data_IF_083250759038
#
_entry.id   IF_083250759038
#
_cell.length_a   1.000
_cell.length_b   1.000
_cell.length_c   1.000
_cell.angle_alpha   90.00
_cell.angle_beta   90.00
_cell.angle_gamma   90.00
#
_symmetry.space_group_name_H-M   'P 1'
#
loop_
_entity.id
_entity.type
_entity.pdbx_description
1 polymer ?
#
# COMPACT_ATOMS: atom_id res chain seq x y z
N UNK A 1 7.30 4.61 10.15
CA UNK A 1 5.29 4.73 9.83
C UNK A 1 5.15 3.38 8.65
N UNK A 2 3.91 2.82 8.60
CA UNK A 2 3.41 2.55 7.49
C UNK A 2 2.19 3.34 6.84
N UNK A 3 2.02 2.45 5.50
CA UNK A 3 0.80 3.57 4.79
C UNK A 3 0.34 2.02 3.92
N UNK A 4 -0.62 2.14 4.33
CA UNK A 4 -1.29 0.73 3.50
C UNK A 4 -2.88 1.44 3.12
N UNK A 5 -3.34 0.55 2.26
CA UNK A 5 -4.34 0.30 1.40
C UNK A 5 -4.44 0.20 0.30
N UNK A 6 -5.22 -0.08 -1.02
CA UNK A 6 -5.35 -0.47 -2.22
C UNK A 6 -4.27 -0.38 -2.69
N UNK A 7 -4.41 -1.42 -4.00
CA UNK A 7 -3.70 -1.12 -5.36
C UNK A 7 -4.18 -0.17 -5.75
N UNK A 8 -3.38 1.07 -6.61
CA UNK A 8 -3.67 2.63 -7.07
C UNK A 8 -4.51 3.48 -6.01
N UNK A 9 -4.03 3.30 -4.73
CA UNK A 9 -3.95 4.04 -3.62
C UNK A 9 -3.71 5.24 -3.58
N UNK A 10 -1.94 5.24 -4.29
CA UNK A 10 -1.18 6.27 -4.31
C UNK A 10 -0.31 6.23 -3.35
N UNK A 11 -0.35 5.12 -2.28
CA UNK A 11 0.71 4.97 -0.93
C UNK A 11 2.29 5.37 -1.52
N UNK A 12 2.25 4.46 -2.23
CA UNK A 12 4.27 5.13 -2.93
C UNK A 12 4.53 6.70 -3.28
N UNK A 13 3.57 7.27 -4.01
CA UNK A 13 3.66 8.47 -4.13
C UNK A 13 3.61 9.47 -2.61
N UNK A 14 2.61 9.03 -1.76
CA UNK A 14 2.43 10.19 -0.69
C UNK A 14 3.69 9.56 0.19
N UNK A 15 3.98 8.20 0.56
CA UNK A 15 5.00 8.15 1.19
C UNK A 15 6.72 8.57 0.65
N UNK A 16 6.65 8.92 -0.76
CA UNK A 16 8.27 9.70 -0.89
C UNK A 16 7.68 10.46 -0.79
N UNK A 17 6.48 11.98 -0.55
CA UNK A 17 5.83 13.36 -0.33
C UNK A 17 6.22 13.20 1.16
N UNK A 18 5.81 12.04 1.99
CA UNK A 18 5.96 11.94 3.72
C UNK A 18 7.41 12.18 4.01
N UNK A 19 7.92 11.32 3.43
CA UNK A 19 9.66 10.78 3.52
C UNK A 19 10.24 12.31 3.37
N UNK A 20 10.43 12.79 2.31
CA UNK A 20 10.94 14.17 2.09
C UNK A 20 10.58 15.48 3.48
N UNK A 21 9.26 14.94 3.25
CA UNK A 21 8.76 16.50 4.51
C UNK A 21 9.53 15.81 6.09
N UNK A 22 9.47 14.52 6.34
CA UNK A 22 9.88 14.33 7.10
C UNK A 22 11.50 14.79 7.63
N UNK A 23 12.41 14.54 6.23
CA UNK A 23 13.76 14.08 6.68
C UNK A 23 14.13 12.72 6.64
N UNK A 24 13.41 11.55 6.27
CA UNK A 24 13.43 10.26 6.31
C UNK A 24 13.79 9.51 4.97
N UNK A 25 14.02 8.09 5.60
CA UNK A 25 13.91 7.63 4.13
C UNK A 25 12.51 7.02 3.61
N UNK A 26 12.67 6.41 2.82
CA UNK A 26 11.21 5.38 1.81
C UNK A 26 11.65 4.19 1.69
N UNK A 27 10.29 3.31 2.02
CA UNK A 27 10.66 1.94 1.49
C UNK A 27 9.69 1.89 0.54
N UNK A 28 9.40 1.50 -0.52
CA UNK A 28 8.08 0.93 -1.31
C UNK A 28 8.62 -0.95 -1.39
N UNK A 29 7.67 -1.51 -0.56
CA UNK A 29 8.18 -2.98 -0.43
C UNK A 29 7.83 -4.10 -1.51
N UNK A 30 6.77 -3.67 -2.48
CA UNK A 30 6.59 -4.18 -3.47
C UNK A 30 7.84 -3.97 -4.55
N UNK A 31 8.59 -2.54 -4.41
CA UNK A 31 9.55 -2.25 -5.88
C UNK A 31 11.23 -3.09 -4.73
N UNK A 32 11.02 -3.08 -3.39
CA UNK A 32 11.99 -3.61 -2.89
C UNK A 32 12.52 -5.10 -3.25
N UNK A 33 10.93 -5.82 -2.96
CA UNK A 33 10.81 -7.26 -3.64
C UNK A 33 11.42 -7.24 -5.26
N UNK A 34 10.99 -6.70 -5.83
CA UNK A 34 11.28 -6.74 -7.31
C UNK A 34 12.56 -6.61 -7.78
N UNK A 35 12.94 -5.85 -7.03
CA UNK A 35 15.16 -5.47 -7.15
C UNK A 35 15.36 -6.31 -6.82
N UNK A 36 15.52 -6.95 -5.58
CA UNK A 36 16.05 -8.29 -5.30
C UNK A 36 15.25 -9.66 -5.98
N UNK A 37 14.25 -9.86 -6.26
CA UNK A 37 13.96 -11.02 -7.21
C UNK A 37 13.45 -10.98 -8.51
N UNK A 38 12.50 -10.64 -8.95
CA UNK A 38 12.11 -10.63 -10.18
C UNK A 38 10.30 -9.78 -10.29
N UNK A 39 9.93 -9.29 -11.35
CA UNK A 39 8.86 -8.61 -11.37
C UNK A 39 7.72 -9.13 -10.56
N UNK A 40 6.67 -8.77 -9.70
CA UNK A 40 5.72 -9.36 -9.11
C UNK A 40 4.62 -10.06 -9.54
N UNK A 41 4.41 -9.62 -10.75
CA UNK A 41 3.60 -10.30 -11.74
C UNK A 41 4.26 -12.02 -11.88
N UNK A 42 5.62 -12.30 -12.48
CA UNK A 42 6.38 -13.17 -12.62
C UNK A 42 6.38 -14.25 -11.31
N UNK A 43 6.79 -13.37 -10.34
CA UNK A 43 6.42 -14.27 -9.02
C UNK A 43 5.59 -15.01 -8.47
N UNK A 44 4.29 -14.25 -8.67
CA UNK A 44 2.75 -15.13 -8.64
C UNK A 44 3.03 -16.26 -9.60
N UNK A 45 3.37 -15.94 -10.31
CA UNK A 45 3.38 -17.14 -11.87
C UNK A 45 3.99 -18.37 -11.25
N UNK A 46 5.49 -18.14 -10.68
CA UNK A 46 6.27 -18.76 -10.44
C UNK A 46 5.87 -19.58 -9.10
N UNK A 47 5.70 -18.49 -7.90
CA UNK A 47 5.21 -19.50 -6.56
C UNK A 47 3.66 -19.22 -6.12
N UNK A 48 2.91 -18.59 -6.98
CA UNK A 48 2.01 -18.47 -6.16
C UNK A 48 1.77 -17.63 -5.55
N UNK A 49 0.35 -17.43 -4.95
CA UNK A 49 0.13 -16.26 -3.92
C UNK A 49 0.63 -16.72 -2.77
N UNK A 50 0.59 -17.84 -2.05
CA UNK A 50 0.50 -18.35 -0.65
C UNK A 50 2.66 -18.01 -0.50
N UNK A 51 3.48 -18.34 -1.04
CA UNK A 51 5.17 -18.13 -1.25
C UNK A 51 5.09 -16.79 -1.42
N UNK A 52 4.62 -16.42 -2.34
CA UNK A 52 4.39 -14.73 -2.22
C UNK A 52 4.39 -13.84 -1.17
N UNK A 53 2.85 -14.36 -0.25
CA UNK A 53 2.54 -13.55 0.79
C UNK A 53 3.62 -13.82 1.67
N UNK A 54 4.47 -15.26 1.84
CA UNK A 54 5.33 -15.65 3.21
C UNK A 54 6.76 -14.71 2.80
N UNK A 55 7.31 -14.46 1.80
CA UNK A 55 8.24 -13.13 1.23
C UNK A 55 8.17 -12.06 1.67
N UNK A 56 7.04 -11.62 1.54
CA UNK A 56 6.48 -10.10 1.24
C UNK A 56 6.66 -9.80 3.10
N UNK A 57 5.99 -11.07 3.58
CA UNK A 57 5.65 -10.40 5.15
C UNK A 57 6.82 -10.34 5.84
N UNK A 58 7.73 -11.28 5.19
CA UNK A 58 9.42 -11.23 5.58
C UNK A 58 10.14 -10.06 5.68
N UNK A 59 10.02 -9.34 4.49
CA UNK A 59 10.61 -8.24 4.22
C UNK A 59 9.88 -7.11 5.07
N UNK A 60 8.55 -7.15 5.28
CA UNK A 60 7.52 -6.55 6.03
C UNK A 60 8.03 -6.60 7.52
N UNK A 61 8.40 -7.81 8.16
CA UNK A 61 8.85 -7.89 9.45
C UNK A 61 10.34 -7.54 9.67
N UNK A 62 11.14 -7.38 8.52
CA UNK A 62 12.72 -7.09 8.74
C UNK A 62 12.73 -5.79 8.93
N UNK A 63 11.63 -4.89 7.93
CA UNK A 63 11.45 -3.50 8.16
C UNK A 63 11.20 -2.73 9.73
N UNK A 64 10.07 -3.55 9.84
CA UNK A 64 9.68 -3.27 11.07
C UNK A 64 10.89 -3.34 12.58
N UNK A 65 10.67 -4.36 12.67
CA UNK A 65 12.47 -4.27 13.12
C UNK A 65 13.69 -3.98 13.29
N UNK A 66 13.49 -3.05 11.86
CA UNK A 66 14.74 -2.25 11.68
C UNK A 66 15.01 -1.27 12.67
N UNK A 67 16.33 -0.72 13.25
CA UNK A 67 16.25 0.79 13.78
C UNK A 67 16.51 1.93 12.92
N UNK A 68 15.98 1.67 11.96
CA UNK A 68 16.13 2.83 11.10
C UNK A 68 14.71 3.47 10.96
N UNK A 69 14.32 4.60 11.06
CA UNK A 69 13.24 5.32 11.28
C UNK A 69 12.57 5.81 9.74
N UNK A 70 11.94 4.89 9.26
CA UNK A 70 11.32 4.42 8.00
C UNK A 70 10.16 4.93 8.01
N UNK A 71 9.74 5.52 6.80
CA UNK A 71 8.38 5.51 5.54
C UNK A 71 8.09 4.55 5.11
N UNK A 72 6.90 3.48 5.27
CA UNK A 72 6.90 1.99 4.41
C UNK A 72 5.76 2.08 3.66
N UNK A 73 5.86 2.12 2.22
CA UNK A 73 4.40 2.06 1.55
C UNK A 73 4.55 0.45 1.29
N UNK A 74 3.36 -0.31 2.00
CA UNK A 74 3.08 -1.31 1.74
C UNK A 74 2.43 -2.12 0.31
N UNK A 75 2.25 -3.31 0.12
CA UNK A 75 1.53 -4.12 -1.21
C UNK A 75 0.45 -4.21 -0.43
N UNK A 76 -0.56 -3.87 -1.62
CA UNK A 76 -1.75 -3.90 -1.35
C UNK A 76 -3.17 -5.15 -1.04
N UNK A 77 -1.93 -6.30 -0.44
CA UNK A 77 -2.15 -7.51 -0.02
C UNK A 77 -1.51 -7.73 1.43
N UNK A 78 -0.50 -6.87 1.47
CA UNK A 78 0.40 -7.47 3.15
C UNK A 78 -0.24 -7.07 4.18
N UNK A 79 -1.10 -6.88 4.00
CA UNK A 79 -2.52 -6.74 5.06
C UNK A 79 -3.58 -7.72 5.40
N UNK A 80 -3.13 -9.03 4.52
CA UNK A 80 -4.43 -10.04 4.77
C UNK A 80 -3.58 -11.19 5.39
N UNK A 81 -2.04 -11.12 5.36
CA UNK A 81 -1.37 -11.72 6.12
C UNK A 81 -1.59 -11.74 8.08
N UNK A 82 -1.90 -11.89 8.89
CA UNK A 82 -2.63 -12.14 10.13
C UNK A 82 -1.09 -11.66 10.87
N UNK A 83 -0.09 -12.33 10.67
CA UNK A 83 1.37 -11.82 11.40
C UNK A 83 1.43 -10.15 10.73
N UNK A 84 1.70 -9.71 9.67
CA UNK A 84 2.16 -8.11 9.29
C UNK A 84 0.58 -7.22 10.14
N UNK A 85 -0.38 -7.90 10.18
CA UNK A 85 -1.20 -6.75 10.89
C UNK A 85 -0.94 -6.57 11.55
N UNK A 86 -0.34 -7.81 12.96
CA UNK A 86 -0.43 -8.27 14.22
C UNK A 86 0.88 -7.16 14.87
N UNK A 87 2.17 -7.37 13.63
CA UNK A 87 2.99 -6.26 14.32
C UNK A 87 3.23 -5.17 13.58
N UNK A 88 2.34 -4.54 12.68
CA UNK A 88 2.28 -3.23 12.53
C UNK A 88 1.17 -2.31 13.50
N UNK A 89 0.54 -3.53 14.67
CA UNK A 89 -0.02 -2.94 15.50
C UNK A 89 0.73 -2.86 16.53
N UNK A 90 1.87 -3.30 16.48
CA UNK A 90 2.54 -3.44 18.08
C UNK A 90 4.33 -2.27 17.51
N UNK A 91 4.31 -2.23 16.41
CA UNK A 91 5.76 -1.87 15.98
C UNK A 91 5.41 -0.32 14.78
N UNK A 92 4.46 0.12 14.53
CA UNK A 92 4.14 0.94 13.33
C UNK A 92 3.10 2.24 13.90
N UNK A 93 3.48 3.43 13.94
CA UNK A 93 2.05 4.02 13.29
C UNK A 93 1.67 3.76 11.75
N UNK A 94 0.90 3.61 11.70
CA UNK A 94 0.04 2.94 10.34
C UNK A 94 -1.13 3.76 10.35
N UNK A 95 -1.06 4.25 9.00
CA UNK A 95 -2.00 5.80 8.06
C UNK A 95 -2.67 4.22 6.59
N UNK A 96 -3.95 4.29 7.17
CA UNK A 96 -4.40 3.90 6.17
C UNK A 96 -4.95 4.58 4.88
N UNK A 97 -4.65 4.38 3.55
CA UNK A 97 -4.88 6.03 2.52
C UNK A 97 -6.20 5.26 1.88
N UNK A 98 -7.53 5.58 2.03
CA UNK A 98 -7.99 5.31 1.36
C UNK A 98 -8.89 5.93 0.16
N UNK A 99 -9.09 5.19 -0.96
CA UNK A 99 -9.53 5.58 -2.28
C UNK A 99 -11.19 5.13 -2.46
N UNK A 100 -11.76 6.08 -3.20
CA UNK A 100 -13.02 4.86 -4.25
C UNK A 100 -12.57 3.70 -5.03
N UNK A 101 -13.24 3.13 -5.14
CA UNK A 101 -12.74 1.52 -5.89
C UNK A 101 -12.64 1.67 -7.65
N UNK A 102 -12.93 3.01 -8.33
CA UNK A 102 -13.46 3.52 -9.64
C UNK A 102 -12.05 4.29 -9.52
N UNK A 103 -11.51 5.20 -8.58
CA UNK A 103 -10.25 5.83 -8.71
C UNK A 103 -9.36 4.94 -8.91
N UNK A 104 -9.73 4.33 -8.43
CA UNK A 104 -8.48 3.02 -7.71
C UNK A 104 -8.43 2.14 -9.27
N UNK A 105 -9.46 1.71 -9.37
CA UNK A 105 -9.33 1.14 -10.79
C UNK A 105 -8.97 1.34 -12.25
N UNK A 106 -8.91 2.70 -12.25
CA UNK A 106 -8.48 3.58 -13.29
C UNK A 106 -7.07 3.62 -13.42
N UNK A 107 -6.32 4.06 -12.48
CA UNK A 107 -4.85 4.13 -11.83
C UNK A 107 -4.07 2.66 -11.89
N UNK A 108 -4.90 1.41 -12.55
CA UNK A 108 -3.99 0.43 -12.41
C UNK A 108 -4.23 -0.33 -13.56
N UNK A 109 -5.59 -0.19 -13.91
CA UNK A 109 -6.24 -0.84 -15.80
C UNK A 109 -5.19 -0.79 -16.35
N UNK A 110 -5.03 -2.28 -16.68
CA UNK A 110 -3.90 -2.08 -18.38
C UNK A 110 -2.38 -2.08 -17.68
N UNK A 111 -2.17 -2.27 -16.06
CA UNK A 111 -0.94 -2.18 -15.58
C UNK A 111 -0.56 -3.92 -15.63
N UNK A 112 0.86 -4.12 -15.39
CA UNK A 112 1.52 -5.57 -14.93
C UNK A 112 1.33 -5.68 -13.31
N UNK A 113 0.28 -5.50 -13.04
CA UNK A 113 -0.44 -6.11 -11.76
C UNK A 113 -1.44 -7.15 -12.00
N UNK A 114 -1.08 -8.34 -10.99
CA UNK A 114 -1.81 -9.31 -11.33
C UNK A 114 -3.04 -9.44 -10.57
N UNK A 115 -3.24 -8.81 -9.81
CA UNK A 115 -4.36 -8.41 -9.19
C UNK A 115 -5.37 -7.51 -9.44
N UNK A 116 -5.13 -6.87 -11.09
CA UNK A 116 -5.92 -5.97 -11.58
C UNK A 116 -6.48 -6.21 -12.61
N UNK A 117 -5.96 -7.63 -13.57
CA UNK A 117 -6.72 -7.83 -15.05
C UNK A 117 -7.99 -8.04 -15.28
N UNK A 118 -8.72 -8.19 -14.00
CA UNK A 118 -9.74 -8.32 -14.22
C UNK A 118 -11.12 -7.29 -13.64
N UNK A 119 -11.53 -6.21 -13.86
CA UNK A 119 -12.38 -5.43 -13.43
C UNK A 119 -13.44 -5.75 -12.17
N UNK A 120 -13.83 -7.05 -12.57
CA UNK A 120 -14.91 -7.27 -11.89
C UNK A 120 -14.24 -8.36 -10.45
N UNK A 121 -13.04 -8.91 -10.67
CA UNK A 121 -12.41 -9.48 -9.69
C UNK A 121 -11.36 -8.49 -8.67
N UNK A 122 -11.24 -7.09 -8.89
CA UNK A 122 -10.86 -6.08 -8.70
C UNK A 122 -11.83 -5.51 -7.79
N UNK A 123 -12.98 -5.33 -8.14
CA UNK A 123 -13.68 -4.42 -7.52
C UNK A 123 -14.31 -5.88 -6.27
N UNK A 124 -14.39 -6.87 -6.34
CA UNK A 124 -15.08 -8.36 -5.18
C UNK A 124 -13.09 -8.03 -4.05
N UNK A 125 -12.35 -8.06 -5.02
CA UNK A 125 -10.96 -7.91 -3.62
C UNK A 125 -10.88 -6.51 -3.22
N UNK A 126 -11.17 -5.28 -3.09
CA UNK A 126 -11.25 -4.21 -2.92
C UNK A 126 -12.46 -4.21 -1.66
N UNK A 127 -13.73 -4.82 -2.05
CA UNK A 127 -14.53 -4.46 -0.88
C UNK A 127 -14.50 -5.53 0.46
N UNK A 128 -13.44 -6.91 -0.12
CA UNK A 128 -12.81 -7.89 0.62
C UNK A 128 -11.69 -7.37 1.11
N UNK A 129 -10.99 -6.51 1.30
CA UNK A 129 -9.81 -5.49 1.70
C UNK A 129 -10.42 -4.72 2.58
N UNK A 130 -11.21 -4.10 2.36
CA UNK A 130 -11.84 -2.88 3.31
C UNK A 130 -12.10 -3.06 4.50
N UNK A 131 -12.60 -4.58 4.47
CA UNK A 131 -13.34 -4.69 5.81
C UNK A 131 -12.35 -5.01 7.04
N UNK A 132 -11.04 -5.39 6.72
CA UNK A 132 -9.76 -5.58 6.82
C UNK A 132 -9.07 -4.29 7.10
N UNK A 133 -9.39 -3.32 6.39
CA UNK A 133 -8.74 -2.17 6.84
C UNK A 133 -9.52 -1.18 8.13
N UNK A 134 -10.52 -1.06 7.58
CA UNK A 134 -11.06 -0.01 8.59
C UNK A 134 -11.36 -0.61 10.30
N UNK A 135 -11.00 -2.08 10.21
CA UNK A 135 -10.92 -2.76 11.66
C UNK A 135 -10.28 -2.11 12.72
N UNK A 136 -8.42 -1.69 12.22
CA UNK A 136 -7.53 -1.50 12.53
C UNK A 136 -7.12 0.01 12.34
N UNK A 137 -7.53 0.86 11.57
CA UNK A 137 -7.22 2.27 11.34
C UNK A 137 -6.94 2.99 12.76
N UNK A 138 -6.08 3.24 13.68
CA UNK A 138 -6.82 4.18 14.71
C UNK A 138 -6.64 5.47 14.63
N UNK A 139 -6.29 6.41 13.39
CA UNK A 139 -6.95 7.34 13.40
C UNK A 139 -7.22 7.00 11.45
N UNK A 140 -8.23 7.50 11.25
CA UNK A 140 -8.89 7.88 9.27
C UNK A 140 -7.97 9.20 8.83
N UNK A 141 -7.58 9.01 8.56
CA UNK A 141 -7.13 10.43 7.04
C UNK A 141 -7.58 10.23 5.98
N UNK A 142 -8.40 11.25 5.91
CA UNK A 142 -9.99 11.03 4.35
C UNK A 142 -9.21 11.87 3.15
N UNK A 143 -8.29 11.05 2.51
CA UNK A 143 -7.87 12.27 1.04
C UNK A 143 -9.27 12.36 0.34
N UNK A 144 -9.52 13.97 0.85
CA UNK A 144 -10.25 14.90 0.21
C UNK A 144 -9.27 14.86 -1.47
N UNK A 145 -10.38 14.26 -2.00
CA UNK A 145 -10.00 14.71 -3.55
C UNK A 145 -10.24 16.69 -4.15
N UNK A 146 -9.32 17.23 -3.77
CA UNK A 146 -8.95 18.36 -3.74
C UNK A 146 -9.57 18.89 -5.70
N UNK A 147 -10.89 18.57 -5.51
CA UNK A 147 -11.48 19.59 -6.72
C UNK A 147 -10.70 21.40 -6.96
N UNK A 148 -10.13 20.65 -7.80
CA UNK A 148 -9.51 22.57 -8.55
C UNK A 148 -10.84 23.20 -8.68
N UNK A 149 -10.82 24.24 -8.31
CA UNK A 149 -11.54 25.11 -8.76
C UNK A 149 -10.90 25.99 -8.07
N UNK A 150 -10.65 27.26 -9.05
CA UNK A 150 -9.90 28.60 -9.00
C UNK A 150 -11.19 29.07 -8.04
N UNK A 151 -10.08 30.52 -7.26
CA UNK A 151 -10.71 31.83 -7.47
C UNK A 151 -9.59 32.54 -6.29
N UNK A 152 -9.20 33.74 -6.49
CA UNK A 152 -8.77 34.78 -6.05
C UNK A 152 -8.60 34.79 -4.74
N UNK A 153 -7.17 35.04 -4.39
CA UNK A 153 -6.60 35.88 -2.64
C UNK A 153 -5.74 36.64 -4.09
N UNK A 154 -5.44 38.10 -4.52
CA UNK A 154 -4.69 39.18 -5.03
C UNK A 154 -4.43 39.92 -3.91
N UNK A 155 -3.20 40.68 -3.80
CA UNK A 155 -2.88 41.83 -3.03
C UNK A 155 -2.09 41.56 -1.44
#
# INVERSE_FOLDING_TARGET
MALIGFMGAGKSTMADALAGRLGRSMIDVDRDIERGEAPIAELFVEWGEEKFRRVEAAHVHGYLESREVLVLALGGGAVTTPGVREHLGETAFTVWIDVDVDTAWERVRGGNRPLAQDERQFRRLYAESRRTWTTRSSRRQESTSASARSSRWGR
#
